data_IF_530456236011
#
_entry.id   IF_530456236011
#
_cell.length_a   1.000
_cell.length_b   1.000
_cell.length_c   1.000
_cell.angle_alpha   90.00
_cell.angle_beta   90.00
_cell.angle_gamma   90.00
#
_symmetry.space_group_name_H-M   'P 1'
#
loop_
_entity.id
_entity.type
_entity.pdbx_description
1 polymer ?
#
# COMPACT_ATOMS: atom_id res chain seq x y z
N UNK A 1 5.03 -10.34 19.80
CA UNK A 1 4.42 -9.70 18.52
C UNK A 1 4.14 -8.24 18.65
N UNK A 2 5.05 -7.50 18.44
CA UNK A 2 4.70 -5.66 18.57
C UNK A 2 4.61 -5.15 16.82
N UNK A 3 3.96 -4.16 16.90
CA UNK A 3 3.71 -2.56 15.99
C UNK A 3 4.91 -1.87 16.37
N UNK A 4 5.44 -1.04 15.99
CA UNK A 4 6.74 -0.16 16.06
C UNK A 4 6.48 0.82 15.32
N UNK A 5 6.31 2.25 15.16
CA UNK A 5 6.91 3.39 14.43
C UNK A 5 8.50 3.18 14.04
N UNK A 6 8.15 2.99 12.72
CA UNK A 6 9.67 3.30 12.06
C UNK A 6 10.31 4.60 11.29
N UNK A 7 11.00 5.61 11.68
CA UNK A 7 11.12 6.69 11.43
C UNK A 7 11.65 6.67 9.74
N UNK A 8 12.47 5.77 9.55
CA UNK A 8 12.80 4.88 8.03
C UNK A 8 13.15 3.46 7.99
N UNK A 9 13.00 3.37 6.48
CA UNK A 9 12.93 1.72 6.28
C UNK A 9 13.53 1.99 5.20
N UNK A 10 14.86 1.53 5.65
CA UNK A 10 16.00 0.98 4.65
C UNK A 10 16.71 -0.19 4.31
N UNK A 11 17.37 -0.39 3.38
CA UNK A 11 18.02 -1.92 2.95
C UNK A 11 18.38 -2.87 4.16
N UNK A 12 19.16 -2.69 5.40
CA UNK A 12 18.46 -3.37 6.35
C UNK A 12 17.52 -3.97 7.12
N UNK A 13 16.77 -3.25 7.52
CA UNK A 13 15.23 -3.74 7.67
C UNK A 13 14.56 -4.48 6.46
N UNK A 14 14.83 -3.94 5.12
CA UNK A 14 14.12 -5.00 4.20
C UNK A 14 14.95 -5.90 3.73
N UNK A 15 15.89 -6.44 4.23
CA UNK A 15 16.82 -7.91 3.89
C UNK A 15 16.66 -8.71 5.05
N UNK A 16 16.41 -8.02 6.23
CA UNK A 16 16.06 -8.84 7.66
C UNK A 16 14.38 -9.30 7.61
N UNK A 17 13.72 -8.94 7.19
CA UNK A 17 12.34 -9.45 6.66
C UNK A 17 12.53 -10.26 5.45
N UNK A 18 13.24 -10.21 4.30
CA UNK A 18 13.03 -10.72 2.72
C UNK A 18 13.76 -12.01 3.28
N UNK A 19 14.65 -11.96 3.98
CA UNK A 19 15.78 -13.09 4.13
C UNK A 19 16.27 -13.81 3.00
N UNK A 20 16.58 -12.99 1.77
CA UNK A 20 16.87 -13.91 0.74
C UNK A 20 16.16 -14.10 -0.59
N UNK A 21 14.53 -13.77 0.14
CA UNK A 21 13.57 -14.05 -0.97
C UNK A 21 13.65 -13.19 -1.83
N UNK A 22 14.28 -13.69 -3.41
CA UNK A 22 13.73 -13.25 -4.60
C UNK A 22 12.31 -12.97 -4.65
N UNK A 23 11.88 -11.19 -5.54
CA UNK A 23 11.05 -10.73 -5.79
C UNK A 23 9.53 -11.20 -4.61
N UNK A 24 10.27 -10.44 -3.23
CA UNK A 24 9.39 -10.77 -1.80
C UNK A 24 7.95 -10.15 -2.49
N UNK A 25 7.35 -9.35 -3.64
CA UNK A 25 5.98 -8.89 -3.64
C UNK A 25 5.48 -9.68 -4.85
N UNK A 26 6.40 -10.45 -5.55
CA UNK A 26 5.65 -11.00 -7.12
C UNK A 26 5.37 -10.02 -8.17
N UNK A 27 5.90 -9.04 -8.36
CA UNK A 27 6.12 -7.92 -9.04
C UNK A 27 7.04 -7.19 -9.95
N UNK A 28 8.49 -8.08 -9.97
CA UNK A 28 9.63 -7.63 -10.35
C UNK A 28 9.34 -7.70 -12.09
N UNK A 29 7.88 -8.62 -12.55
CA UNK A 29 7.71 -9.28 -14.08
C UNK A 29 6.99 -8.02 -14.68
N UNK A 30 6.65 -6.84 -13.92
CA UNK A 30 5.53 -5.88 -14.76
C UNK A 30 6.09 -4.50 -14.93
N UNK A 31 7.64 -4.81 -14.54
CA UNK A 31 8.68 -3.55 -14.99
C UNK A 31 7.83 -1.82 -14.63
N UNK A 32 7.32 -1.84 -13.46
CA UNK A 32 6.63 -0.41 -12.83
C UNK A 32 7.87 -0.22 -12.07
N UNK A 33 8.13 1.18 -12.60
CA UNK A 33 9.17 2.11 -11.45
C UNK A 33 7.91 2.21 -10.01
N UNK A 34 8.24 1.89 -8.93
CA UNK A 34 7.76 2.50 -7.91
C UNK A 34 8.08 3.82 -7.05
N UNK A 35 7.55 4.18 -6.16
CA UNK A 35 7.57 5.93 -5.57
C UNK A 35 8.02 5.35 -4.15
N UNK A 36 8.62 6.25 -3.43
CA UNK A 36 9.20 5.93 -1.80
C UNK A 36 8.47 6.29 -0.90
N UNK A 37 8.04 5.81 0.34
CA UNK A 37 7.30 6.24 1.06
C UNK A 37 7.81 6.67 2.40
N UNK A 38 6.65 7.52 2.84
CA UNK A 38 7.72 8.45 3.95
C UNK A 38 7.07 8.50 5.44
N UNK A 39 5.91 7.65 5.57
CA UNK A 39 5.99 6.69 6.64
C UNK A 39 5.87 5.52 6.90
N UNK A 40 6.27 4.46 7.87
CA UNK A 40 6.67 3.41 7.91
C UNK A 40 6.42 3.21 9.39
N UNK A 41 5.48 1.48 9.18
CA UNK A 41 4.94 0.83 10.43
C UNK A 41 6.05 -0.15 10.18
N UNK A 42 6.35 -0.68 11.18
CA UNK A 42 7.22 -2.03 11.27
C UNK A 42 6.30 -3.21 12.46
N UNK A 43 6.33 -4.35 11.73
CA UNK A 43 6.06 -5.76 13.12
C UNK A 43 7.21 -5.90 13.54
N UNK A 44 7.79 -6.74 15.03
CA UNK A 44 8.77 -7.35 15.78
C UNK A 44 8.10 -8.07 15.79
N UNK A 45 8.90 -9.36 16.43
CA UNK A 45 8.60 -10.69 17.08
C UNK A 45 10.32 -10.77 18.05
N UNK A 46 9.77 -10.36 19.04
CA UNK A 46 11.31 -10.42 19.68
C UNK A 46 12.09 -8.76 19.45
N UNK A 47 13.21 -9.42 19.21
CA UNK A 47 14.22 -8.01 18.44
C UNK A 47 14.45 -8.35 17.28
N UNK A 48 13.16 -9.07 16.13
CA UNK A 48 13.78 -9.31 14.80
C UNK A 48 12.49 -8.82 14.31
N UNK A 49 12.32 -7.91 13.11
CA UNK A 49 11.85 -6.95 12.28
C UNK A 49 11.07 -8.12 11.52
N UNK A 50 9.83 -8.66 11.48
CA UNK A 50 9.19 -9.51 10.75
C UNK A 50 8.00 -9.23 9.67
N UNK A 51 7.92 -7.93 9.78
CA UNK A 51 7.19 -7.45 9.05
C UNK A 51 7.27 -5.46 8.50
N UNK A 52 6.53 -4.93 7.17
CA UNK A 52 6.71 -3.76 7.17
C UNK A 52 5.54 -3.33 6.34
N UNK A 53 4.69 -2.11 6.92
CA UNK A 53 4.05 -1.57 5.99
C UNK A 53 4.30 -0.11 5.68
N UNK A 54 3.51 0.08 4.61
CA UNK A 54 4.67 2.21 4.46
C UNK A 54 3.41 2.81 3.84
N UNK A 55 3.12 4.16 3.39
CA UNK A 55 2.42 5.13 2.94
C UNK A 55 3.02 6.47 2.94
N UNK A 56 2.19 6.69 1.76
CA UNK A 56 3.18 8.26 1.23
C UNK A 56 1.59 9.03 1.03
N UNK A 57 1.58 10.15 0.95
CA UNK A 57 0.43 11.36 0.34
C UNK A 57 0.39 11.32 -1.28
N UNK A 58 -0.53 11.46 -1.79
CA UNK A 58 -0.42 10.87 -3.46
C UNK A 58 -1.56 12.25 -3.83
N UNK A 59 -1.69 12.68 -4.63
CA UNK A 59 -2.62 13.47 -6.07
C UNK A 59 -3.17 12.45 -6.63
N UNK A 60 -4.54 12.14 -6.96
CA UNK A 60 -5.43 11.37 -7.41
C UNK A 60 -6.35 12.59 -8.39
N UNK A 61 -5.83 12.70 -9.23
CA UNK A 61 -6.60 13.16 -10.53
C UNK A 61 -8.27 12.55 -11.33
N UNK A 62 -9.41 12.73 -10.44
CA UNK A 62 -10.67 11.55 -10.48
C UNK A 62 -11.15 12.32 -11.97
N UNK A 63 -12.18 11.27 -12.58
CA UNK A 63 -12.72 11.63 -13.94
C UNK A 63 -13.84 13.51 -14.44
N UNK A 64 -13.81 13.96 -12.86
CA UNK A 64 -14.66 15.04 -13.26
C UNK A 64 -13.76 16.34 -13.84
N UNK A 65 -12.02 15.81 -13.33
CA UNK A 65 -11.05 16.50 -13.27
C UNK A 65 -10.26 17.44 -12.07
N UNK A 66 -11.50 17.31 -11.19
CA UNK A 66 -11.02 17.68 -9.51
C UNK A 66 -9.24 16.51 -8.82
N UNK A 67 -8.70 17.31 -8.49
CA UNK A 67 -7.86 16.50 -7.88
C UNK A 67 -8.47 16.22 -6.32
N UNK A 68 -8.00 15.11 -5.83
CA UNK A 68 -8.29 14.75 -4.46
C UNK A 68 -6.90 13.99 -3.88
N UNK A 69 -6.61 14.22 -2.90
CA UNK A 69 -5.79 13.89 -1.37
C UNK A 69 -6.17 12.47 -1.17
N UNK A 70 -4.87 11.24 -1.23
CA UNK A 70 -5.27 9.76 -0.83
C UNK A 70 -3.77 9.80 0.21
N UNK A 71 -3.86 8.50 0.96
CA UNK A 71 -2.95 7.59 1.58
C UNK A 71 -2.58 6.86 0.47
N UNK A 72 -1.69 6.23 0.01
CA UNK A 72 -1.11 5.51 -0.93
C UNK A 72 -0.40 4.91 0.39
N UNK A 73 -1.42 3.58 0.83
CA UNK A 73 -0.53 2.18 0.96
C UNK A 73 0.24 1.60 0.37
N UNK A 74 1.70 1.13 0.48
CA UNK A 74 2.26 -0.16 -0.06
C UNK A 74 3.41 -0.61 0.81
N UNK A 75 4.37 -1.44 -0.07
CA UNK A 75 5.18 -1.97 0.80
C UNK A 75 4.77 -2.90 2.04
N UNK A 76 3.71 -3.50 1.99
CA UNK A 76 2.83 -4.34 2.62
C UNK A 76 3.86 -5.48 2.10
N UNK A 77 5.25 -6.13 3.25
CA UNK A 77 5.87 -6.75 3.58
C UNK A 77 5.91 -7.99 5.00
N UNK A 78 6.17 -8.72 4.30
CA UNK A 78 5.59 -9.80 5.64
C UNK A 78 7.16 -11.05 5.53
N UNK A 79 7.90 -10.90 6.34
CA UNK A 79 8.50 -13.00 6.56
C UNK A 79 7.83 -14.14 6.22
N UNK A 80 8.49 -14.71 5.21
CA UNK A 80 7.98 -15.72 5.06
C UNK A 80 6.83 -17.00 5.64
N UNK A 81 8.11 -17.44 6.95
CA UNK A 81 7.14 -18.00 7.91
C UNK A 81 6.31 -17.79 8.77
N UNK A 82 5.93 -15.90 8.68
CA UNK A 82 4.80 -16.06 9.38
C UNK A 82 3.46 -15.55 8.49
N UNK A 83 3.91 -15.62 7.08
CA UNK A 83 2.49 -15.89 5.70
C UNK A 83 1.88 -16.66 6.34
N UNK A 84 0.07 -16.65 6.36
CA UNK A 84 -0.72 -17.14 6.44
C UNK A 84 -1.33 -17.69 7.97
N UNK A 85 -0.46 -16.97 8.95
CA UNK A 85 -0.92 -17.23 10.21
C UNK A 85 -1.84 -15.91 11.03
N UNK A 86 -2.18 -14.71 10.11
CA UNK A 86 -3.20 -13.81 10.03
C UNK A 86 -2.62 -12.89 10.82
N UNK A 87 -0.75 -12.60 11.00
CA UNK A 87 0.06 -11.56 11.34
C UNK A 87 -0.15 -10.77 10.26
N UNK A 88 -0.18 -10.70 9.12
CA UNK A 88 -0.67 -9.83 8.05
C UNK A 88 -1.77 -8.42 8.07
N UNK A 89 -2.66 -9.42 9.15
CA UNK A 89 -3.62 -8.19 9.26
C UNK A 89 -3.52 -7.35 10.81
N UNK A 90 -2.92 -8.01 11.65
CA UNK A 90 -2.53 -6.95 12.26
C UNK A 90 -1.43 -5.78 11.74
N UNK A 91 -0.64 -5.87 10.71
CA UNK A 91 0.14 -5.36 10.33
C UNK A 91 -0.61 -4.01 9.46
N UNK A 92 -1.52 -4.51 8.86
CA UNK A 92 -2.11 -3.79 7.57
C UNK A 92 -3.29 -2.48 8.56
N UNK A 93 -3.95 -3.28 9.35
CA UNK A 93 -4.62 -2.57 10.41
C UNK A 93 -4.06 -1.95 11.36
N UNK A 94 -2.76 -2.22 11.94
CA UNK A 94 -2.12 -1.04 12.03
C UNK A 94 -1.29 0.16 11.22
N UNK A 95 -1.24 -0.17 10.31
CA UNK A 95 -1.01 0.90 9.36
C UNK A 95 -2.27 1.63 9.11
N UNK A 96 -3.60 0.95 8.83
CA UNK A 96 -4.84 1.63 8.83
C UNK A 96 -4.84 2.59 10.08
N UNK A 97 -4.62 1.96 10.98
CA UNK A 97 -5.00 3.15 12.24
C UNK A 97 -4.08 4.13 12.58
N UNK A 98 -2.32 4.43 11.58
CA UNK A 98 -1.74 5.49 12.05
C UNK A 98 -2.27 6.58 10.60
N UNK A 99 -2.62 5.84 9.67
CA UNK A 99 -2.93 6.87 8.67
C UNK A 99 -4.77 7.45 9.15
N UNK A 100 -5.20 6.71 9.89
CA UNK A 100 -6.69 7.54 10.02
C UNK A 100 -6.39 8.38 11.03
N UNK A 101 -5.41 8.04 11.94
CA UNK A 101 -4.61 9.11 13.02
C UNK A 101 -3.71 10.28 12.64
N UNK A 102 -3.30 10.42 11.46
CA UNK A 102 -2.51 11.58 10.64
C UNK A 102 -3.92 12.60 10.31
N UNK A 103 -4.65 11.84 10.31
CA UNK A 103 -6.40 12.81 9.59
C UNK A 103 -6.44 12.89 8.13
N UNK A 104 -6.02 11.38 7.57
CA UNK A 104 -5.79 10.67 6.08
C UNK A 104 -7.54 10.62 5.85
N UNK A 105 -8.68 10.98 5.21
CA UNK A 105 -10.15 10.76 4.33
C UNK A 105 -9.95 9.25 3.70
N UNK A 106 -8.99 8.99 3.01
CA UNK A 106 -8.99 8.32 2.02
C UNK A 106 -7.62 7.29 1.55
N UNK A 107 -7.76 5.95 1.83
CA UNK A 107 -6.47 5.29 1.23
C UNK A 107 -6.90 4.67 0.26
N UNK A 108 -5.71 4.45 -0.42
CA UNK A 108 -5.83 3.55 -1.90
C UNK A 108 -4.40 2.66 -1.68
N UNK A 109 -4.45 1.23 -2.36
CA UNK A 109 -3.37 0.77 -2.42
C UNK A 109 -3.54 -0.23 -3.67
N UNK A 110 -2.41 -1.01 -4.64
CA UNK A 110 -2.34 -1.88 -5.68
C UNK A 110 -1.98 -2.97 -4.83
N UNK A 111 -2.36 -3.70 -5.70
CA UNK A 111 -2.19 -5.45 -5.08
C UNK A 111 -2.45 -6.29 -6.19
N UNK A 112 -1.91 -7.46 -6.18
CA UNK A 112 -2.33 -8.44 -7.01
C UNK A 112 -3.34 -9.21 -6.93
N UNK A 113 -4.30 -9.50 -7.89
CA UNK A 113 -5.18 -9.96 -7.84
C UNK A 113 -5.68 -11.28 -7.20
N UNK A 114 -5.00 -12.30 -6.50
CA UNK A 114 -5.19 -13.30 -5.28
C UNK A 114 -5.04 -12.90 -4.00
N UNK A 115 -4.65 -11.09 -3.83
CA UNK A 115 -4.59 -9.95 -2.30
C UNK A 115 -5.97 -9.68 -2.18
N UNK A 116 -6.60 -9.74 -3.26
CA UNK A 116 -7.97 -9.12 -3.41
C UNK A 116 -9.07 -9.48 -2.12
N UNK A 117 -8.92 -10.68 -1.94
CA UNK A 117 -9.55 -11.08 -1.00
C UNK A 117 -8.96 -10.87 0.75
N UNK A 118 -7.96 -11.05 0.66
CA UNK A 118 -7.40 -10.08 2.29
C UNK A 118 -7.83 -9.04 2.17
N UNK A 119 -7.50 -8.16 1.49
CA UNK A 119 -8.02 -6.95 1.36
C UNK A 119 -9.03 -6.51 1.58
N UNK A 120 -10.29 -6.95 1.25
CA UNK A 120 -11.54 -7.44 1.39
C UNK A 120 -12.39 -7.47 2.73
N UNK A 121 -11.48 -8.62 3.21
CA UNK A 121 -11.92 -9.05 4.30
C UNK A 121 -11.65 -7.87 5.74
N UNK A 122 -10.58 -6.72 5.48
CA UNK A 122 -10.70 -5.70 5.60
C UNK A 122 -11.04 -4.49 5.73
N UNK A 123 -11.90 -4.57 4.75
CA UNK A 123 -12.93 -2.95 4.28
C UNK A 123 -12.69 -2.36 3.47
N UNK A 124 -11.80 -3.31 2.57
CA UNK A 124 -10.95 -2.33 1.18
C UNK A 124 -11.87 -2.94 0.30
N UNK A 125 -12.45 -1.69 -0.25
CA UNK A 125 -13.21 -2.05 -1.64
C UNK A 125 -12.61 -2.04 -2.90
N UNK A 126 -12.70 -2.96 -4.04
CA UNK A 126 -11.97 -2.66 -5.51
C UNK A 126 -12.04 -1.36 -6.15
N UNK A 127 -11.77 -0.99 -6.89
CA UNK A 127 -11.78 -0.05 -7.69
C UNK A 127 -12.13 -0.82 -9.28
N UNK A 128 -12.97 -0.48 -9.79
CA UNK A 128 -13.20 -1.15 -11.57
C UNK A 128 -13.04 -0.50 -12.70
N UNK A 129 -13.47 0.80 -12.75
CA UNK A 129 -12.44 1.68 -13.43
C UNK A 129 -11.30 1.70 -13.71
N UNK A 130 -10.47 2.64 -14.76
CA UNK A 130 -9.23 2.36 -15.41
C UNK A 130 -8.63 3.52 -14.49
N UNK A 131 -7.51 2.64 -13.56
CA UNK A 131 -6.48 3.64 -12.71
C UNK A 131 -5.12 3.43 -13.85
N UNK A 132 -4.88 4.83 -14.19
CA UNK A 132 -3.50 5.04 -14.85
C UNK A 132 -2.36 5.60 -13.43
N UNK A 133 -1.37 5.49 -13.30
CA UNK A 133 0.16 5.63 -12.73
C UNK A 133 1.23 6.68 -13.49
N UNK A 134 1.97 7.28 -13.45
CA UNK A 134 2.93 8.23 -13.56
C UNK A 134 3.93 6.92 -13.95
N UNK A 135 4.97 7.20 -14.65
CA UNK A 135 6.16 6.70 -15.10
C UNK A 135 7.34 7.56 -15.99
N UNK A 136 8.35 7.08 -15.54
CA UNK A 136 9.54 7.74 -16.54
C UNK A 136 9.17 8.44 -18.16
N UNK A 137 8.96 6.94 -18.66
CA UNK A 137 8.62 7.06 -20.02
C UNK A 137 6.75 7.06 -20.35
N UNK A 138 6.35 7.70 -19.68
CA UNK A 138 4.89 8.44 -19.47
C UNK A 138 4.42 7.75 -18.62
N UNK A 139 2.24 7.96 -18.54
CA UNK A 139 1.71 7.18 -17.81
C UNK A 139 1.59 6.05 -18.78
N UNK A 140 0.84 4.63 -17.35
CA UNK A 140 0.61 3.67 -18.14
C UNK A 140 -0.43 3.43 -17.27
N UNK A 141 -1.43 2.37 -18.01
CA UNK A 141 -2.59 1.53 -17.01
C UNK A 141 -1.50 0.44 -16.22
N UNK A 142 -2.56 1.38 -14.83
CA UNK A 142 -1.77 0.06 -13.34
C UNK A 142 -1.72 -1.18 -13.85
N UNK A 143 -0.97 -2.34 -13.92
CA UNK A 143 -1.07 -3.71 -14.49
C UNK A 143 -1.50 -4.42 -12.73
N UNK A 144 -1.87 -3.61 -11.99
CA UNK A 144 -2.57 -4.52 -10.51
C UNK A 144 -3.87 -4.17 -10.24
N UNK A 145 -4.38 -4.72 -9.27
CA UNK A 145 -5.56 -4.00 -8.85
C UNK A 145 -5.17 -3.23 -7.55
N UNK A 146 -6.45 -1.80 -7.89
CA UNK A 146 -6.50 -1.08 -7.24
C UNK A 146 -7.50 -1.38 -5.99
N UNK A 147 -7.68 -0.91 -4.71
CA UNK A 147 -8.39 -0.86 -4.19
C UNK A 147 -8.23 0.48 -3.15
N UNK A 148 -9.40 0.93 -2.31
CA UNK A 148 -10.19 2.10 -1.72
C UNK A 148 -10.32 1.81 -0.03
N UNK A 149 -10.03 2.72 0.50
CA UNK A 149 -10.98 2.61 2.44
C UNK A 149 -11.15 3.85 2.54
N UNK A 150 -12.10 4.30 2.73
CA UNK A 150 -12.79 5.66 3.61
C UNK A 150 -11.87 5.07 5.27
N UNK A 151 -11.07 6.18 5.22
CA UNK A 151 -10.49 6.46 6.80
C UNK A 151 -11.46 7.49 7.25
N UNK A 152 -12.32 8.35 6.58
CA UNK A 152 -12.96 9.38 7.51
C UNK A 152 -14.50 9.22 7.11
N UNK A 153 -15.40 9.25 7.86
CA UNK A 153 -16.95 8.76 7.61
C UNK A 153 -17.32 10.09 6.54
N UNK A 154 -18.15 9.32 6.00
CA UNK A 154 -18.71 9.70 4.40
C UNK A 154 -17.40 9.91 3.31
N UNK A 155 -16.34 9.72 3.33
CA UNK A 155 -15.18 9.91 2.66
C UNK A 155 -15.57 8.72 1.42
N UNK A 156 -15.24 8.83 0.44
CA UNK A 156 -15.85 8.60 -0.83
C UNK A 156 -14.93 8.88 -1.93
N UNK A 157 -14.78 7.71 -2.88
CA UNK A 157 -13.62 7.57 -4.37
C UNK A 157 -14.89 8.12 -5.35
N UNK A 158 -14.72 9.52 -6.24
CA UNK A 158 -15.65 9.91 -6.62
C UNK A 158 -15.39 8.57 -8.23
N UNK A 159 -16.91 8.16 -8.85
CA UNK A 159 -17.11 6.83 -9.53
C UNK A 159 -16.16 7.73 -10.93
N UNK A 160 -15.37 6.95 -11.83
CA UNK A 160 -15.00 7.14 -13.14
C UNK A 160 -13.10 6.75 -12.93
N UNK A 161 -12.56 7.04 -13.87
CA UNK A 161 -10.99 6.79 -14.10
C UNK A 161 -10.20 7.48 -13.32
N UNK A 162 -9.20 6.89 -12.68
CA UNK A 162 -8.44 7.83 -11.97
C UNK A 162 -6.70 8.09 -12.61
N UNK A 163 -6.13 8.66 -12.19
CA UNK A 163 -5.20 8.83 -12.81
C UNK A 163 -4.48 9.87 -11.40
N UNK A 164 -2.74 9.00 -11.56
CA UNK A 164 -2.28 8.88 -10.16
C UNK A 164 -0.71 9.69 -11.21
N UNK A 165 -0.69 11.08 -11.09
CA UNK A 165 0.25 11.65 -12.18
C UNK A 165 1.98 11.38 -11.44
N UNK A 166 2.22 11.05 -10.49
CA UNK A 166 3.38 10.56 -10.32
C UNK A 166 3.21 9.00 -9.85
N UNK A 167 4.60 8.46 -9.34
CA UNK A 167 4.87 7.11 -9.73
C UNK A 167 3.53 6.42 -8.42
N UNK A 168 3.25 5.32 -8.95
CA UNK A 168 3.01 4.51 -7.80
C UNK A 168 4.14 3.86 -6.25
N UNK A 169 3.10 3.45 -5.41
CA UNK A 169 3.17 3.78 -3.69
C UNK A 169 3.06 2.07 -3.77
#
# INVERSE_FOLDING_TARGET
MELVDLPDFGPDGYAEIVDGEPDPFGTDHLAVEWGPKTNHVGLRDDDRLIGHAGWVTADVRVATGQTIEVLGLGSVLLHRDHRGSGVGRLLVEGAMDRMMSEGGTIAILFCRPERLRFYGDLGWHPITDVVTVGQPGGPIVMPLRTCWLPLAEGAIVPPGDLEFPGLPF
#
